data_IF_962389863677
#
_entry.id   IF_962389863677
#
_cell.length_a   1.000
_cell.length_b   1.000
_cell.length_c   1.000
_cell.angle_alpha   90.00
_cell.angle_beta   90.00
_cell.angle_gamma   90.00
#
_symmetry.space_group_name_H-M   'P 1'
#
loop_
_entity.id
_entity.type
_entity.pdbx_description
1 polymer ?
#
# COMPACT_ATOMS: atom_id res chain seq x y z
N UNK A 1 -36.04 -62.58 -36.53
CA UNK A 1 -35.69 -63.28 -37.33
C UNK A 1 -34.40 -62.38 -38.12
N UNK A 2 -32.92 -62.86 -37.13
CA UNK A 2 -32.38 -64.25 -37.75
C UNK A 2 -31.61 -64.67 -38.78
N UNK A 3 -30.47 -64.69 -39.18
CA UNK A 3 -29.73 -65.74 -40.05
C UNK A 3 -29.22 -65.16 -41.49
N UNK A 4 -28.72 -65.04 -42.01
CA UNK A 4 -27.43 -66.23 -42.27
C UNK A 4 -25.68 -65.34 -42.73
N UNK A 5 -25.06 -65.95 -42.61
CA UNK A 5 -23.42 -65.82 -42.63
C UNK A 5 -23.31 -66.65 -44.31
N UNK A 6 -23.02 -65.83 -44.89
CA UNK A 6 -21.74 -67.19 -45.58
C UNK A 6 -20.40 -66.23 -46.17
N UNK A 7 -19.05 -67.24 -46.31
CA UNK A 7 -18.12 -67.45 -46.82
C UNK A 7 -17.78 -67.38 -48.12
N UNK A 8 -16.69 -67.02 -48.79
CA UNK A 8 -15.86 -67.66 -49.06
C UNK A 8 -14.01 -67.22 -48.72
N UNK A 9 -13.25 -67.83 -49.05
CA UNK A 9 -11.55 -68.00 -49.83
C UNK A 9 -10.41 -68.19 -48.66
N UNK A 10 -9.92 -68.87 -48.68
CA UNK A 10 -8.45 -69.06 -47.88
C UNK A 10 -7.08 -69.43 -49.05
N UNK A 11 -5.78 -68.12 -48.10
CA UNK A 11 -4.76 -68.49 -48.18
C UNK A 11 -4.07 -67.53 -48.98
N UNK A 12 -2.94 -67.37 -48.91
CA UNK A 12 -1.69 -67.37 -48.10
C UNK A 12 -0.89 -66.56 -46.48
N UNK A 13 -0.41 -67.18 -45.63
CA UNK A 13 0.82 -66.18 -45.12
C UNK A 13 1.72 -65.52 -45.79
N UNK A 14 2.21 -64.51 -45.18
CA UNK A 14 3.62 -64.03 -45.26
C UNK A 14 3.63 -63.34 -43.50
N UNK A 15 4.71 -64.01 -42.98
CA UNK A 15 5.44 -64.33 -42.14
C UNK A 15 5.98 -62.90 -41.10
N UNK A 16 5.86 -61.68 -40.64
CA UNK A 16 6.71 -60.61 -40.49
C UNK A 16 6.53 -60.74 -38.95
N UNK A 17 7.18 -61.25 -37.75
CA UNK A 17 7.31 -60.94 -36.32
C UNK A 17 8.45 -60.17 -36.69
N UNK A 18 8.64 -59.42 -35.15
CA UNK A 18 7.86 -58.50 -34.38
C UNK A 18 8.23 -57.19 -34.14
N UNK A 19 7.69 -56.14 -33.60
CA UNK A 19 8.63 -55.21 -32.93
C UNK A 19 7.64 -54.90 -31.83
N UNK A 20 8.12 -55.27 -30.52
CA UNK A 20 7.23 -55.00 -29.49
C UNK A 20 7.75 -53.63 -29.12
N UNK A 21 6.15 -52.63 -29.09
CA UNK A 21 6.29 -51.47 -28.84
C UNK A 21 5.76 -51.51 -27.14
N UNK A 22 6.66 -51.85 -26.17
CA UNK A 22 6.37 -51.44 -24.82
C UNK A 22 6.39 -49.71 -24.49
N UNK A 23 4.89 -49.19 -24.91
CA UNK A 23 4.27 -48.27 -24.74
C UNK A 23 3.19 -47.48 -24.06
N UNK A 24 3.39 -48.22 -22.59
CA UNK A 24 1.76 -48.08 -22.19
C UNK A 24 2.31 -48.32 -20.67
N UNK A 25 3.14 -47.18 -19.87
CA UNK A 25 2.87 -46.83 -18.72
C UNK A 25 3.82 -45.29 -18.05
N UNK A 26 3.67 -44.32 -19.00
CA UNK A 26 4.19 -43.45 -18.54
C UNK A 26 3.51 -42.11 -18.49
N UNK A 27 2.11 -42.33 -18.52
CA UNK A 27 1.40 -40.99 -18.79
C UNK A 27 0.91 -40.07 -17.49
N UNK A 28 1.37 -40.62 -16.06
CA UNK A 28 1.38 -40.14 -14.88
C UNK A 28 1.85 -39.53 -13.79
N UNK A 29 2.94 -38.23 -14.26
CA UNK A 29 3.26 -37.32 -13.85
C UNK A 29 3.15 -35.95 -13.94
N UNK A 30 2.22 -35.70 -15.09
CA UNK A 30 2.24 -34.48 -15.30
C UNK A 30 1.33 -33.64 -15.15
N UNK A 31 0.62 -34.06 -14.44
CA UNK A 31 -1.07 -33.64 -13.53
C UNK A 31 -0.80 -32.78 -13.18
N UNK A 32 0.35 -32.45 -12.24
CA UNK A 32 0.93 -31.23 -11.33
C UNK A 32 1.24 -29.91 -11.43
N UNK A 33 1.47 -29.99 -12.97
CA UNK A 33 2.14 -28.40 -13.35
C UNK A 33 0.95 -27.50 -13.19
N UNK A 34 0.29 -27.28 -12.02
CA UNK A 34 -0.51 -25.89 -11.32
C UNK A 34 0.56 -24.47 -12.32
N UNK A 35 -0.69 -23.87 -13.06
CA UNK A 35 -0.59 -22.73 -13.79
C UNK A 35 -0.51 -21.63 -12.63
N UNK A 36 0.72 -20.99 -12.31
CA UNK A 36 1.00 -19.96 -11.41
C UNK A 36 0.44 -18.99 -12.45
N UNK A 37 -0.26 -18.13 -11.72
CA UNK A 37 -0.68 -16.76 -12.36
C UNK A 37 -0.02 -15.55 -12.49
N UNK A 38 -0.40 -14.66 -13.47
CA UNK A 38 0.74 -13.87 -13.42
C UNK A 38 0.54 -12.78 -12.78
N UNK A 39 1.61 -12.72 -12.18
CA UNK A 39 1.37 -11.40 -10.33
C UNK A 39 0.92 -9.96 -10.95
N UNK A 40 0.09 -10.03 -10.96
CA UNK A 40 -0.38 -8.60 -11.14
C UNK A 40 -0.35 -7.55 -10.24
N UNK A 41 0.09 -6.65 -9.82
CA UNK A 41 0.38 -5.64 -8.29
C UNK A 41 -0.40 -4.39 -9.04
N UNK A 42 -0.86 -3.76 -10.45
CA UNK A 42 -1.38 -2.85 -10.42
C UNK A 42 -2.38 -1.93 -9.82
N UNK A 43 -3.19 -3.08 -8.59
CA UNK A 43 -4.23 -2.74 -7.94
C UNK A 43 -3.50 -1.90 -6.42
N UNK A 44 -2.35 -2.87 -6.40
CA UNK A 44 -1.30 -2.73 -5.20
C UNK A 44 -0.86 -0.91 -5.37
N UNK A 45 -0.16 -0.82 -6.58
CA UNK A 45 0.48 0.52 -6.98
C UNK A 45 -0.76 1.66 -7.01
N UNK A 46 -1.63 1.14 -7.35
CA UNK A 46 -3.47 2.38 -7.31
C UNK A 46 -3.87 2.63 -6.28
N UNK A 47 -3.60 1.59 -5.23
CA UNK A 47 -3.65 2.11 -3.65
C UNK A 47 -2.78 2.63 -2.72
N UNK A 48 -1.37 2.58 -3.41
CA UNK A 48 -0.36 2.77 -2.72
C UNK A 48 0.01 4.80 -3.17
N UNK A 49 -0.88 5.03 -4.34
CA UNK A 49 -0.49 6.40 -4.40
C UNK A 49 -1.77 7.27 -3.94
N UNK A 50 -2.77 6.75 -3.30
CA UNK A 50 -3.78 7.57 -2.21
C UNK A 50 -3.11 8.48 -1.59
N UNK A 51 -4.18 9.55 -0.70
CA UNK A 51 -3.57 10.52 0.17
C UNK A 51 -3.79 9.56 1.16
N UNK A 52 -4.60 9.05 1.90
CA UNK A 52 -4.89 8.18 3.06
C UNK A 52 -5.22 6.58 2.56
N UNK A 53 -3.66 6.25 3.71
CA UNK A 53 -4.13 4.52 3.50
C UNK A 53 -4.68 3.79 4.75
N UNK A 54 -4.96 2.90 4.35
CA UNK A 54 -5.70 1.64 5.61
C UNK A 54 -5.06 0.98 6.89
N UNK A 55 -3.62 1.61 7.36
CA UNK A 55 -2.78 1.43 8.21
C UNK A 55 -2.87 3.21 8.56
N UNK A 56 -3.17 4.09 8.24
CA UNK A 56 -2.96 5.51 8.81
C UNK A 56 -4.15 5.36 9.67
N UNK A 57 -3.42 6.09 10.90
CA UNK A 57 -4.44 6.81 11.97
C UNK A 57 -4.00 7.93 12.28
N UNK A 58 -5.02 8.91 12.20
CA UNK A 58 -4.59 10.68 12.29
C UNK A 58 -5.23 10.80 13.60
N UNK A 59 -4.47 11.82 14.67
CA UNK A 59 -4.38 11.80 15.81
C UNK A 59 -4.56 13.77 16.11
N UNK A 60 -4.50 14.31 15.19
CA UNK A 60 -4.66 15.80 15.22
C UNK A 60 -4.81 16.55 13.72
N UNK A 61 -5.25 17.76 14.16
CA UNK A 61 -6.37 18.50 13.20
C UNK A 61 -6.03 19.94 13.37
N UNK A 62 -5.55 20.63 12.37
CA UNK A 62 -5.52 22.04 12.32
C UNK A 62 -5.78 22.82 10.96
N UNK A 63 -6.30 23.82 11.33
CA UNK A 63 -6.69 24.35 10.24
C UNK A 63 -6.67 25.90 10.21
N UNK A 64 -6.69 26.79 9.16
CA UNK A 64 -6.49 28.35 8.64
C UNK A 64 -7.77 28.56 7.41
N UNK A 65 -7.96 29.45 7.76
CA UNK A 65 -9.22 29.83 5.93
C UNK A 65 -8.53 29.09 4.68
N UNK A 66 -7.31 28.96 4.72
CA UNK A 66 -6.52 28.46 3.31
C UNK A 66 -6.12 27.17 2.97
N UNK A 67 -6.29 26.34 4.68
CA UNK A 67 -5.69 25.04 4.63
C UNK A 67 -6.00 24.63 5.82
N UNK A 68 -6.31 23.20 5.93
CA UNK A 68 -6.64 22.34 6.79
C UNK A 68 -5.90 20.83 6.70
N UNK A 69 -5.55 20.83 7.96
CA UNK A 69 -3.91 20.13 8.36
C UNK A 69 -4.49 18.43 8.69
N UNK A 70 -4.25 17.59 8.53
CA UNK A 70 -3.99 16.30 9.20
C UNK A 70 -2.89 15.19 9.51
N UNK A 71 -2.47 15.44 11.15
CA UNK A 71 -1.33 14.67 11.70
C UNK A 71 -1.73 13.35 11.96
N UNK A 72 -1.25 12.08 11.49
CA UNK A 72 -0.99 11.11 11.92
C UNK A 72 0.53 10.16 12.05
N UNK A 73 0.07 8.92 11.93
CA UNK A 73 1.13 7.87 12.07
C UNK A 73 2.28 7.90 11.22
N UNK A 74 3.68 7.13 11.24
CA UNK A 74 4.51 7.28 10.30
C UNK A 74 5.10 8.54 9.53
N UNK A 75 5.32 9.22 10.51
CA UNK A 75 5.10 10.74 10.39
C UNK A 75 4.28 11.39 9.11
N UNK A 76 3.20 11.14 8.70
CA UNK A 76 2.43 11.60 7.92
C UNK A 76 1.45 12.64 7.91
N UNK A 77 1.46 13.58 7.21
CA UNK A 77 0.83 14.61 7.16
C UNK A 77 -0.11 14.53 6.02
N UNK A 78 -1.42 14.85 5.66
CA UNK A 78 -1.92 15.25 5.02
C UNK A 78 -3.12 16.79 5.00
N UNK A 79 -2.20 17.31 3.74
CA UNK A 79 -2.95 18.93 3.50
C UNK A 79 -4.02 19.25 2.88
N UNK A 80 -4.87 19.79 2.59
CA UNK A 80 -5.94 20.37 2.24
C UNK A 80 -6.23 21.74 2.17
N UNK A 81 -6.12 22.37 0.61
CA UNK A 81 -6.17 23.70 -0.23
C UNK A 81 -7.45 24.09 -0.27
N UNK A 82 -8.29 23.56 -0.20
CA UNK A 82 -9.51 23.38 -0.84
C UNK A 82 -10.91 22.53 0.08
N UNK A 83 -11.04 22.77 1.33
CA UNK A 83 -11.63 22.82 1.98
C UNK A 83 -12.04 20.93 2.02
N UNK A 84 -10.84 20.44 2.21
CA UNK A 84 -11.17 18.40 2.77
C UNK A 84 -11.30 18.24 1.19
N UNK A 85 -11.71 18.43 0.12
CA UNK A 85 -12.21 18.25 -0.79
C UNK A 85 -11.39 16.83 -1.76
N UNK A 86 -9.66 17.54 -1.64
CA UNK A 86 -8.14 17.16 -1.90
C UNK A 86 -7.45 17.24 -0.45
N UNK A 87 -6.57 15.96 -0.92
CA UNK A 87 -5.87 15.84 -0.02
C UNK A 87 -4.34 15.28 -0.12
N UNK A 88 -3.20 15.96 -0.02
CA UNK A 88 -1.96 15.77 -0.77
C UNK A 88 -1.20 15.12 0.62
N UNK A 89 -0.48 14.22 0.58
CA UNK A 89 0.10 13.37 1.50
C UNK A 89 1.88 13.67 1.48
N UNK A 90 2.31 14.16 2.82
CA UNK A 90 3.83 13.85 3.11
C UNK A 90 3.78 13.37 4.02
N UNK A 91 5.43 13.07 4.41
CA UNK A 91 5.94 12.11 4.88
C UNK A 91 7.08 13.12 5.76
N UNK A 92 6.87 13.72 6.96
CA UNK A 92 7.92 14.14 7.03
C UNK A 92 9.19 14.10 8.45
N UNK A 93 8.35 12.82 9.27
CA UNK A 93 8.75 11.89 10.12
C UNK A 93 8.85 10.37 10.24
N UNK A 94 9.72 9.99 9.04
CA UNK A 94 9.00 8.72 9.15
C UNK A 94 9.50 7.82 9.92
N UNK A 95 8.40 7.06 10.59
CA UNK A 95 8.73 6.37 11.68
C UNK A 95 8.25 6.82 13.18
N UNK A 96 7.67 7.91 12.82
CA UNK A 96 7.45 8.83 14.30
C UNK A 96 5.73 8.74 14.02
N UNK A 97 5.12 8.81 15.04
CA UNK A 97 4.12 9.46 15.19
C UNK A 97 3.65 10.76 15.90
N UNK A 98 3.14 11.35 15.22
CA UNK A 98 2.90 13.02 14.65
C UNK A 98 1.19 12.85 15.52
N UNK A 99 1.27 13.51 16.79
CA UNK A 99 0.55 13.27 18.57
C UNK A 99 -0.15 14.66 18.14
N UNK A 100 0.20 15.68 18.12
CA UNK A 100 -0.32 17.26 17.95
C UNK A 100 0.19 17.76 16.77
N UNK A 101 -1.02 18.84 16.69
CA UNK A 101 -0.70 19.78 15.38
C UNK A 101 -1.64 21.03 15.45
N UNK A 102 -1.16 22.06 15.61
CA UNK A 102 -1.76 23.69 15.50
C UNK A 102 -1.27 24.85 15.03
N UNK A 103 -2.58 25.39 14.90
CA UNK A 103 -2.13 26.27 13.53
C UNK A 103 -2.22 28.02 14.86
N UNK A 104 -1.39 28.58 14.33
CA UNK A 104 -0.82 29.61 14.68
C UNK A 104 -1.79 30.88 14.35
N UNK A 105 -1.30 31.89 14.79
CA UNK A 105 -2.12 33.49 14.24
C UNK A 105 -1.68 34.19 13.29
N UNK A 106 0.25 33.88 12.95
CA UNK A 106 0.34 34.55 11.48
C UNK A 106 -0.06 33.45 10.13
N UNK A 107 -0.66 32.47 10.65
CA UNK A 107 -0.87 31.51 9.78
C UNK A 107 -0.25 29.94 9.36
N UNK A 108 0.68 30.23 10.15
CA UNK A 108 1.75 29.15 10.12
C UNK A 108 1.22 28.08 10.81
N UNK A 109 2.08 26.70 10.98
CA UNK A 109 1.96 25.45 11.59
C UNK A 109 2.72 25.02 12.49
N UNK A 110 2.68 24.01 13.27
CA UNK A 110 3.29 23.36 14.32
C UNK A 110 3.05 21.82 14.34
N UNK A 111 3.84 20.87 14.34
CA UNK A 111 3.60 19.86 14.61
C UNK A 111 4.62 19.25 15.44
N UNK A 112 3.61 18.03 16.76
CA UNK A 112 4.75 17.51 17.67
C UNK A 112 4.62 15.96 17.24
N UNK A 113 5.85 15.31 17.22
CA UNK A 113 6.01 13.82 17.52
C UNK A 113 5.89 13.34 18.68
N UNK A 114 5.57 12.06 19.14
CA UNK A 114 5.95 11.66 20.29
C UNK A 114 7.41 11.21 20.63
N UNK A 115 8.21 11.34 19.66
CA UNK A 115 9.67 11.10 19.90
C UNK A 115 10.11 12.53 20.31
N UNK A 116 9.45 13.75 20.78
CA UNK A 116 9.81 15.36 21.46
C UNK A 116 10.63 15.67 19.72
N UNK A 117 9.99 15.89 18.89
CA UNK A 117 10.63 16.60 17.96
C UNK A 117 9.44 17.30 17.31
N UNK A 118 9.45 18.66 17.20
CA UNK A 118 8.93 19.73 17.15
C UNK A 118 8.97 20.15 15.61
N UNK A 119 8.25 19.96 14.56
CA UNK A 119 8.19 20.84 12.99
C UNK A 119 7.03 21.86 12.79
N UNK A 120 8.32 23.03 12.12
CA UNK A 120 7.28 24.31 11.90
C UNK A 120 6.98 24.85 10.29
N UNK A 121 6.20 24.68 9.82
CA UNK A 121 5.91 25.39 8.42
C UNK A 121 4.87 26.94 8.76
N UNK A 122 5.88 27.53 7.56
CA UNK A 122 5.21 28.65 7.18
C UNK A 122 4.48 28.83 6.10
N UNK A 123 4.24 27.52 5.46
CA UNK A 123 3.65 27.84 3.95
C UNK A 123 2.77 27.00 3.88
N UNK A 124 1.86 26.69 5.07
CA UNK A 124 0.36 25.99 5.14
C UNK A 124 0.87 25.03 4.64
N UNK A 125 1.29 24.42 5.63
CA UNK A 125 1.83 22.68 5.47
C UNK A 125 2.37 22.12 4.19
N UNK A 126 3.24 23.10 3.61
CA UNK A 126 4.00 22.69 2.25
C UNK A 126 5.10 22.18 2.75
N UNK A 127 5.90 23.16 3.34
CA UNK A 127 7.14 22.70 3.70
C UNK A 127 7.72 22.48 5.24
N UNK A 128 8.53 21.55 5.57
CA UNK A 128 8.05 21.70 7.11
C UNK A 128 9.62 21.68 7.40
N UNK A 129 10.04 22.61 8.96
CA UNK A 129 11.54 22.76 9.54
C UNK A 129 11.56 21.95 10.95
N UNK A 130 12.11 21.31 11.36
CA UNK A 130 12.18 20.66 12.55
C UNK A 130 13.32 21.85 13.76
N UNK A 131 12.78 21.50 14.36
CA UNK A 131 13.24 22.11 15.67
C UNK A 131 13.77 21.05 16.72
N UNK A 132 14.56 21.29 17.49
CA UNK A 132 14.82 20.77 18.64
C UNK A 132 14.24 21.13 20.00
N UNK A 133 13.76 20.61 20.98
CA UNK A 133 12.86 21.10 21.84
C UNK A 133 14.19 21.46 23.24
N UNK A 134 14.03 22.29 24.02
CA UNK A 134 14.95 22.24 25.43
C UNK A 134 14.57 21.84 26.40
N UNK A 135 14.28 20.53 26.44
CA UNK A 135 13.69 19.91 27.57
C UNK A 135 13.82 17.95 26.66
N UNK A 136 14.19 17.68 27.95
CA UNK A 136 14.44 15.91 27.38
C UNK A 136 13.00 14.95 27.87
N UNK A 137 12.12 16.19 28.78
CA UNK A 137 10.81 15.67 29.08
C UNK A 137 10.18 14.98 28.20
N UNK A 138 8.96 14.17 28.11
CA UNK A 138 8.22 13.60 26.84
C UNK A 138 7.25 14.95 26.92
N UNK A 139 6.83 15.29 25.87
CA UNK A 139 6.11 16.49 25.56
C UNK A 139 4.51 15.49 25.14
N UNK A 140 3.60 16.06 25.34
CA UNK A 140 2.21 15.59 24.82
C UNK A 140 1.63 16.64 23.92
N UNK A 141 1.92 17.67 23.87
CA UNK A 141 1.54 19.16 23.33
C UNK A 141 2.02 20.07 23.21
N UNK A 142 2.01 20.54 21.80
CA UNK A 142 2.94 21.90 21.75
C UNK A 142 1.38 22.79 21.12
N UNK A 143 1.47 24.04 21.45
CA UNK A 143 0.36 24.93 21.01
C UNK A 143 1.19 26.14 20.68
N UNK A 144 0.92 26.99 19.88
CA UNK A 144 1.33 28.36 19.35
C UNK A 144 0.48 29.48 20.83
N UNK A 145 1.70 30.37 21.18
CA UNK A 145 1.05 31.25 21.70
C UNK A 145 0.16 32.38 21.26
N UNK A 146 -0.67 32.95 21.65
CA UNK A 146 -1.33 34.15 21.39
C UNK A 146 -0.49 35.23 20.51
N UNK A 147 0.73 35.89 20.87
CA UNK A 147 1.85 36.35 20.53
C UNK A 147 2.99 35.74 19.65
N UNK A 148 2.79 34.19 19.58
CA UNK A 148 3.81 33.60 17.97
C UNK A 148 4.76 33.24 19.26
N UNK A 149 4.84 33.38 20.47
CA UNK A 149 6.11 32.50 21.55
C UNK A 149 5.51 31.21 21.85
N UNK A 150 6.83 30.07 21.32
CA UNK A 150 6.66 29.34 21.72
C UNK A 150 7.05 28.36 23.26
N UNK A 151 5.70 28.16 24.14
CA UNK A 151 5.49 28.19 25.95
C UNK A 151 5.69 26.64 25.76
#
# INVERSE_FOLDING_TARGET
MNHNKQSHGLLPCVLSRPVRSALGMFLLPIVLAGCEAELNLAGVAAEGSKSSHRADYYQALASVPQATLLAGNNGVLLTSLDQGQSWTRQVIAKGASLIDLDACADGSFIALSFDNRLWHSADLGLSWREHALPTEEQMLTAACAPDGACG
#
